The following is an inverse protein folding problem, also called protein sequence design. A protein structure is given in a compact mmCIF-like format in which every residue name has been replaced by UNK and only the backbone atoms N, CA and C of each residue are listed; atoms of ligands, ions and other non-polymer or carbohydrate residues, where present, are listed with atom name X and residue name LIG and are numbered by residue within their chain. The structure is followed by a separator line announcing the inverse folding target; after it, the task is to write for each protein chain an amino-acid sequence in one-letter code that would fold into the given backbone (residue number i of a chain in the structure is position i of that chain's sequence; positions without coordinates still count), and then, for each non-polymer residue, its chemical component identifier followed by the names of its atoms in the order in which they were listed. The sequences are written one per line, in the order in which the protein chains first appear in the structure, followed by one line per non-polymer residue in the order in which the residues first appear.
data_IF_676601274773
#
_entry.id   IF_676601274773
#
_cell.length_a   1.000
_cell.length_b   1.000
_cell.length_c   1.000
_cell.angle_alpha   90.00
_cell.angle_beta   90.00
_cell.angle_gamma   90.00
#
_symmetry.space_group_name_H-M   'P 1'
#
loop_
_entity.id
_entity.type
_entity.pdbx_description
1 polymer ?
#
# COMPACT_ATOMS: atom_id res chain seq x y z
N UNK A 1 22.64 -12.38 -33.07
CA UNK A 1 23.33 -12.58 -31.16
C UNK A 1 22.98 -13.55 -30.50
N UNK A 2 23.91 -14.71 -30.90
CA UNK A 2 23.01 -15.90 -30.40
C UNK A 2 24.34 -16.73 -29.47
N UNK A 3 23.47 -17.06 -28.47
CA UNK A 3 23.93 -18.16 -27.39
C UNK A 3 24.95 -17.57 -26.47
N UNK A 4 25.41 -16.49 -26.50
CA UNK A 4 26.28 -15.81 -25.70
C UNK A 4 25.93 -15.09 -24.20
N UNK A 5 24.28 -14.82 -24.12
CA UNK A 5 23.82 -14.50 -23.04
C UNK A 5 23.85 -15.18 -21.91
N UNK A 6 23.51 -16.27 -21.52
CA UNK A 6 23.33 -17.13 -20.28
C UNK A 6 24.79 -17.43 -20.04
N UNK A 7 25.85 -17.44 -21.10
CA UNK A 7 27.10 -17.80 -20.78
C UNK A 7 27.58 -16.46 -19.80
N UNK A 8 27.49 -15.23 -20.33
CA UNK A 8 27.65 -14.20 -20.03
C UNK A 8 27.01 -13.54 -18.39
N UNK A 9 26.02 -14.21 -18.44
CA UNK A 9 25.16 -14.01 -16.79
C UNK A 9 25.93 -14.84 -15.87
N UNK A 10 26.77 -15.64 -16.13
CA UNK A 10 27.19 -16.60 -15.14
C UNK A 10 28.92 -16.84 -15.10
N UNK A 11 29.19 -15.46 -15.35
CA UNK A 11 30.70 -14.95 -15.69
C UNK A 11 31.04 -14.22 -14.52
N UNK A 12 31.44 -13.95 -13.31
CA UNK A 12 32.05 -13.67 -11.54
C UNK A 12 31.87 -12.40 -12.36
N UNK A 13 32.39 -11.76 -13.56
CA UNK A 13 32.89 -10.29 -13.58
C UNK A 13 31.84 -9.48 -14.55
N UNK A 14 30.67 -10.02 -15.14
CA UNK A 14 29.61 -9.27 -15.06
C UNK A 14 28.81 -8.64 -13.92
N UNK A 15 29.57 -7.50 -13.64
CA UNK A 15 29.18 -6.24 -12.90
C UNK A 15 28.03 -5.66 -13.02
N UNK A 16 27.43 -5.28 -11.80
CA UNK A 16 26.12 -4.45 -11.74
C UNK A 16 25.29 -3.94 -13.01
N UNK A 17 26.14 -3.64 -13.74
CA UNK A 17 25.05 -2.99 -15.14
C UNK A 17 24.57 -4.43 -15.77
N UNK A 18 25.00 -5.95 -15.97
CA UNK A 18 24.21 -6.59 -16.43
C UNK A 18 23.21 -6.74 -15.28
N UNK A 19 23.21 -7.08 -13.75
CA UNK A 19 22.39 -7.29 -13.29
C UNK A 19 20.94 -6.16 -13.06
N UNK A 20 21.18 -5.01 -13.18
CA UNK A 20 19.90 -4.06 -13.45
C UNK A 20 19.00 -4.68 -14.90
N UNK A 21 20.37 -4.58 -16.36
CA UNK A 21 19.44 -4.79 -17.10
C UNK A 21 19.11 -6.40 -17.20
N UNK A 22 18.80 -7.26 -16.27
CA UNK A 22 18.23 -8.53 -16.36
C UNK A 22 17.14 -8.81 -16.92
N UNK A 23 16.36 -8.00 -16.26
CA UNK A 23 14.97 -8.19 -16.57
C UNK A 23 14.50 -7.49 -18.14
N UNK A 24 14.95 -6.65 -18.82
CA UNK A 24 14.91 -5.75 -20.41
C UNK A 24 15.59 -7.01 -20.76
N UNK A 25 16.89 -7.73 -20.50
CA UNK A 25 17.04 -9.09 -21.63
C UNK A 25 16.38 -10.31 -21.32
N UNK A 26 15.84 -10.79 -20.17
CA UNK A 26 14.73 -11.56 -20.53
C UNK A 26 13.68 -11.13 -21.09
N UNK A 27 13.08 -9.89 -20.92
CA UNK A 27 11.64 -9.44 -21.88
C UNK A 27 11.90 -10.11 -23.35
N UNK A 28 13.33 -9.27 -23.58
CA UNK A 28 13.75 -9.57 -24.96
C UNK A 28 13.37 -11.01 -25.69
N UNK A 29 14.38 -11.61 -24.66
CA UNK A 29 14.58 -13.41 -25.12
C UNK A 29 13.30 -14.06 -25.07
N UNK A 30 12.19 -13.47 -24.34
CA UNK A 30 10.92 -13.93 -24.12
C UNK A 30 10.28 -14.14 -25.46
N UNK A 31 10.10 -12.55 -25.93
CA UNK A 31 9.60 -11.79 -26.79
C UNK A 31 10.20 -12.94 -28.23
N UNK A 32 11.42 -13.47 -28.39
CA UNK A 32 12.38 -13.67 -29.08
C UNK A 32 11.85 -15.52 -29.42
N UNK A 33 11.70 -15.95 -27.92
CA UNK A 33 11.45 -17.48 -27.87
C UNK A 33 10.20 -17.45 -28.53
N UNK A 34 9.55 -17.05 -28.22
CA UNK A 34 7.60 -17.29 -28.11
C UNK A 34 7.13 -16.28 -29.16
N UNK A 35 7.31 -15.05 -29.95
CA UNK A 35 7.08 -14.72 -31.06
C UNK A 35 6.06 -13.37 -30.51
N UNK A 36 5.94 -13.31 -29.09
CA UNK A 36 5.24 -11.85 -28.41
C UNK A 36 5.56 -11.41 -27.69
N UNK A 37 5.13 -10.60 -27.90
CA UNK A 37 5.81 -9.62 -26.68
C UNK A 37 4.66 -10.19 -25.24
N UNK A 38 5.50 -9.53 -23.89
CA UNK A 38 5.37 -10.14 -22.46
C UNK A 38 4.47 -9.42 -21.72
N UNK A 39 3.70 -9.67 -21.10
CA UNK A 39 3.10 -8.63 -20.16
C UNK A 39 3.68 -8.87 -18.70
N UNK A 40 4.19 -8.22 -18.12
CA UNK A 40 5.05 -7.92 -16.25
C UNK A 40 4.07 -7.27 -15.53
N UNK A 41 3.86 -8.37 -14.91
CA UNK A 41 3.08 -7.91 -13.95
C UNK A 41 4.00 -8.23 -12.32
N UNK A 42 4.01 -6.77 -11.19
CA UNK A 42 4.79 -6.71 -9.92
C UNK A 42 3.82 -6.56 -8.81
N UNK A 43 4.21 -7.34 -8.54
CA UNK A 43 3.31 -6.88 -7.03
C UNK A 43 4.01 -6.75 -5.66
N UNK A 44 3.99 -5.78 -5.00
CA UNK A 44 4.22 -5.11 -4.18
C UNK A 44 5.73 -4.33 -4.67
N UNK A 45 5.38 -3.81 -5.24
CA UNK A 45 6.58 -3.26 -6.00
C UNK A 45 7.41 -2.06 -4.96
N UNK A 46 6.56 -1.60 -3.96
CA UNK A 46 7.03 -0.73 -3.02
C UNK A 46 7.76 -1.21 -1.63
N UNK A 47 7.78 -2.73 -1.39
CA UNK A 47 7.99 -3.63 -0.81
C UNK A 47 9.68 -3.51 -0.10
N UNK A 48 10.75 -3.58 -1.62
CA UNK A 48 11.63 -3.31 -1.27
C UNK A 48 12.08 -1.99 -0.72
N UNK A 49 11.53 -0.34 -0.98
CA UNK A 49 11.96 0.97 -0.61
C UNK A 49 11.68 0.47 1.25
N UNK A 50 10.91 -0.38 1.83
CA UNK A 50 10.44 -0.19 3.23
C UNK A 50 11.54 -0.99 3.96
N UNK A 51 11.97 -2.31 3.37
CA UNK A 51 12.99 -3.09 3.91
C UNK A 51 14.28 -2.31 3.64
N UNK A 52 14.62 -1.36 2.63
CA UNK A 52 16.03 -0.84 2.75
C UNK A 52 16.25 0.68 3.92
N UNK A 53 14.86 1.03 4.09
CA UNK A 53 14.52 1.97 4.53
C UNK A 53 15.33 1.12 6.32
N UNK A 54 14.11 0.32 6.75
CA UNK A 54 14.31 -0.58 8.00
C UNK A 54 16.11 -0.61 8.50
N UNK A 55 16.60 -1.18 7.32
CA UNK A 55 17.75 -1.70 7.42
C UNK A 55 19.07 -0.65 6.78
N UNK A 56 18.32 0.65 6.53
CA UNK A 56 19.60 1.46 6.37
C UNK A 56 20.24 2.39 5.21
N UNK A 57 19.68 1.63 3.58
CA UNK A 57 20.25 1.47 2.56
C UNK A 57 19.52 2.01 1.45
N UNK A 58 18.29 2.97 1.75
CA UNK A 58 17.27 3.60 1.06
C UNK A 58 17.61 4.25 -0.36
N UNK A 59 18.36 5.05 -0.26
CA UNK A 59 19.22 5.01 -1.43
C UNK A 59 20.15 4.67 -2.57
N UNK A 60 20.68 3.00 -1.50
CA UNK A 60 21.24 2.33 -2.48
C UNK A 60 20.22 1.37 -3.45
N UNK A 61 19.09 1.14 -2.37
CA UNK A 61 17.94 0.48 -2.99
C UNK A 61 17.02 1.39 -4.43
N UNK A 62 17.10 2.85 -4.17
CA UNK A 62 16.49 3.53 -4.74
C UNK A 62 16.93 3.32 -6.22
N UNK A 63 18.22 3.95 -6.07
CA UNK A 63 19.32 4.13 -7.63
C UNK A 63 19.41 3.15 -8.17
N UNK A 64 19.29 1.83 -7.46
CA UNK A 64 19.14 0.25 -8.12
C UNK A 64 17.96 0.07 -8.81
N UNK A 65 16.93 0.38 -8.23
CA UNK A 65 15.69 -0.26 -8.40
C UNK A 65 15.30 0.64 -9.54
N UNK A 66 15.39 2.14 -9.30
CA UNK A 66 15.40 3.28 -10.58
C UNK A 66 15.96 2.48 -11.86
N UNK A 67 17.26 1.89 -11.81
CA UNK A 67 18.07 1.17 -12.98
C UNK A 67 16.52 0.43 -13.65
N UNK A 68 16.55 -0.91 -12.57
CA UNK A 68 15.86 -2.12 -13.12
C UNK A 68 14.67 -1.65 -13.79
N UNK A 69 14.03 -1.00 -13.08
CA UNK A 69 11.84 -0.20 -13.59
C UNK A 69 12.25 0.47 -15.00
N UNK A 70 13.46 1.17 -14.97
CA UNK A 70 13.57 1.71 -16.26
C UNK A 70 13.59 1.19 -17.51
N UNK A 71 14.86 0.58 -16.88
CA UNK A 71 15.49 -0.80 -18.07
C UNK A 71 14.61 -1.58 -18.74
N UNK A 72 13.48 -2.27 -17.52
CA UNK A 72 12.58 -3.14 -17.90
C UNK A 72 11.53 -2.81 -18.61
N UNK A 73 10.86 -1.32 -17.94
CA UNK A 73 9.69 -0.55 -18.61
C UNK A 73 9.39 0.68 -19.33
N UNK A 74 11.08 1.44 -19.73
CA UNK A 74 11.07 2.57 -20.40
C UNK A 74 11.32 2.05 -22.38
N UNK A 75 10.24 2.37 -22.40
CA UNK A 75 10.93 2.19 -24.77
C UNK A 75 11.07 0.70 -24.19
N UNK A 76 10.63 -0.43 -24.06
CA UNK A 76 11.14 -1.88 -24.09
C UNK A 76 9.89 -2.30 -24.73
N UNK A 77 10.19 -1.97 -26.45
CA UNK A 77 9.38 -2.87 -27.56
C UNK A 77 8.94 -4.30 -27.27
N UNK A 78 9.85 -5.18 -25.90
CA UNK A 78 9.76 -6.32 -26.07
C UNK A 78 8.24 -6.74 -24.90
N UNK A 79 8.16 -5.66 -24.23
CA UNK A 79 6.78 -5.24 -23.39
C UNK A 79 5.28 -4.78 -23.71
N UNK A 80 4.54 -5.55 -23.82
CA UNK A 80 3.43 -5.41 -24.22
C UNK A 80 2.16 -4.10 -23.23
N UNK A 81 2.55 -4.74 -22.03
CA UNK A 81 1.32 -3.73 -20.86
C UNK A 81 2.58 -4.74 -19.63
N UNK A 82 2.88 -3.56 -18.89
CA UNK A 82 2.97 -3.74 -17.22
C UNK A 82 1.79 -3.34 -16.26
N UNK A 83 1.62 -3.84 -15.47
CA UNK A 83 1.12 -3.59 -13.81
C UNK A 83 1.90 -3.96 -12.90
N UNK A 84 1.58 -2.99 -11.99
CA UNK A 84 2.51 -2.79 -11.04
C UNK A 84 0.97 -2.71 -9.63
N UNK A 85 1.51 -3.15 -8.89
CA UNK A 85 0.54 -3.12 -7.19
C UNK A 85 1.44 -3.04 -5.93
N UNK A 86 1.21 -2.41 -5.52
CA UNK A 86 1.48 -1.82 -4.00
C UNK A 86 0.99 -1.22 -3.16
N UNK A 87 1.31 -0.81 -1.66
CA UNK A 87 1.25 0.11 -0.82
C UNK A 87 0.28 1.99 -1.06
N UNK A 88 1.85 2.35 -1.51
CA UNK A 88 2.03 3.88 -1.36
C UNK A 88 2.16 4.20 -3.07
N UNK A 89 1.67 5.09 -3.07
CA UNK A 89 2.34 5.70 -4.45
C UNK A 89 3.92 6.74 -4.42
N UNK A 90 4.36 5.94 -4.67
CA UNK A 90 6.00 6.30 -4.52
C UNK A 90 5.99 7.24 -5.59
N UNK A 91 6.54 8.50 -4.92
CA UNK A 91 6.38 10.15 -5.54
C UNK A 91 7.17 9.83 -6.90
N UNK A 92 7.26 10.51 -7.75
CA UNK A 92 8.13 10.91 -9.22
C UNK A 92 9.50 11.54 -8.31
N UNK A 93 9.51 11.49 -7.41
CA UNK A 93 11.15 12.13 -6.84
C UNK A 93 12.04 10.51 -6.62
N UNK A 94 11.47 9.12 -6.54
CA UNK A 94 11.72 8.53 -6.20
C UNK A 94 11.73 7.37 -7.45
N UNK A 95 12.17 6.10 -7.22
CA UNK A 95 13.03 5.09 -8.37
C UNK A 95 11.90 5.06 -9.64
N UNK A 96 10.69 5.25 -9.58
CA UNK A 96 9.66 5.46 -10.91
C UNK A 96 9.82 6.65 -11.64
N UNK A 97 10.04 7.86 -11.02
CA UNK A 97 10.75 9.09 -11.66
C UNK A 97 10.87 9.52 -12.96
N UNK A 98 11.39 8.20 -13.71
CA UNK A 98 11.97 7.88 -15.04
C UNK A 98 11.02 7.23 -16.04
N UNK A 99 9.74 7.04 -15.56
CA UNK A 99 8.85 6.01 -15.89
C UNK A 99 7.48 7.48 -16.44
N UNK A 100 7.37 8.13 -17.77
CA UNK A 100 6.77 9.11 -18.18
C UNK A 100 5.21 8.69 -18.64
N UNK A 101 4.84 6.96 -19.04
CA UNK A 101 3.97 6.78 -19.46
C UNK A 101 2.81 5.79 -18.11
N UNK A 102 3.24 6.57 -16.82
CA UNK A 102 1.99 5.53 -15.73
C UNK A 102 0.64 6.23 -15.57
N UNK A 103 -0.10 5.03 -15.89
CA UNK A 103 -1.65 5.51 -15.13
C UNK A 103 -1.28 5.26 -13.80
N UNK A 104 -1.81 5.91 -13.11
CA UNK A 104 -2.28 5.79 -11.67
C UNK A 104 -3.27 5.10 -11.16
N UNK A 105 -3.83 3.95 -10.91
CA UNK A 105 -5.22 3.72 -10.35
C UNK A 105 -5.92 3.60 -9.05
N UNK A 106 -5.32 4.76 -7.80
CA UNK A 106 -5.62 4.68 -6.40
C UNK A 106 -7.44 4.10 -6.15
N UNK A 107 -7.35 3.90 -4.88
CA UNK A 107 -8.82 3.40 -4.31
C UNK A 107 -9.91 4.69 -4.32
N UNK A 108 -9.25 5.54 -4.35
CA UNK A 108 -10.14 7.08 -4.25
C UNK A 108 -9.19 7.75 -5.89
N UNK A 109 -10.06 7.39 -6.89
CA UNK A 109 -9.96 7.63 -7.90
C UNK A 109 -10.79 8.15 -8.67
N UNK A 110 -11.45 8.93 -9.88
CA UNK A 110 -12.58 9.28 -10.98
C UNK A 110 -12.58 7.83 -11.41
N UNK A 111 -11.31 7.15 -11.96
CA UNK A 111 -11.40 6.29 -12.66
C UNK A 111 -11.07 4.84 -11.41
N UNK A 112 -12.62 4.27 -11.47
CA UNK A 112 -12.81 3.72 -10.43
C UNK A 112 -12.62 2.12 -10.72
N UNK A 113 -12.05 1.85 -12.15
CA UNK A 113 -12.45 0.90 -12.74
C UNK A 113 -11.39 -0.74 -11.99
N UNK A 114 -10.48 -0.54 -10.80
CA UNK A 114 -10.04 -1.10 -9.96
C UNK A 114 -10.54 -1.34 -8.45
N UNK A 115 -11.14 -0.45 -8.13
CA UNK A 115 -11.63 -0.02 -6.61
C UNK A 115 -12.25 -0.73 -6.34
N UNK A 116 -13.06 -1.94 -6.84
CA UNK A 116 -13.76 -3.12 -5.72
C UNK A 116 -12.58 -4.44 -5.77
N UNK A 117 -11.95 -4.88 -6.66
CA UNK A 117 -11.09 -5.85 -7.09
C UNK A 117 -10.04 -6.00 -6.05
N UNK A 118 -9.72 -5.23 -5.10
CA UNK A 118 -8.62 -5.72 -4.22
C UNK A 118 -9.04 -5.83 -2.36
N UNK A 119 -10.47 -5.46 -2.40
CA UNK A 119 -11.42 -5.75 -1.14
C UNK A 119 -12.20 -6.56 -1.35
N UNK A 120 -12.62 -6.96 0.15
CA UNK A 120 -14.27 -7.77 -0.13
C UNK A 120 -15.75 -6.69 0.04
N UNK A 121 -16.55 -7.03 -1.43
CA UNK A 121 -17.88 -6.49 -1.02
C UNK A 121 -18.41 -7.02 -0.41
N UNK A 122 -19.43 -6.04 -0.35
CA UNK A 122 -20.96 -7.12 1.14
C UNK A 122 -21.47 -8.23 0.04
N UNK A 123 -21.36 -8.27 -1.55
CA UNK A 123 -22.33 -9.44 -1.91
C UNK A 123 -21.03 -10.79 -2.04
N UNK A 124 -19.46 -10.55 -2.05
CA UNK A 124 -18.67 -11.76 -1.62
C UNK A 124 -18.85 -11.96 -0.31
N UNK A 125 -18.62 -11.40 0.69
CA UNK A 125 -18.93 -11.54 1.83
C UNK A 125 -19.96 -12.57 2.77
N UNK A 126 -21.19 -11.53 2.27
CA UNK A 126 -22.27 -12.90 2.45
C UNK A 126 -22.77 -14.19 1.90
N UNK A 127 -21.81 -14.40 0.34
CA UNK A 127 -21.30 -16.09 0.05
C UNK A 127 -20.27 -16.28 0.67
N UNK A 128 -19.63 -15.98 1.18
CA UNK A 128 -18.28 -16.60 2.39
C UNK A 128 -19.59 -16.70 3.36
N UNK A 129 -20.12 -16.50 4.25
CA UNK A 129 -21.05 -16.60 5.36
C UNK A 129 -21.67 -18.12 4.85
N UNK A 130 -22.30 -17.67 3.90
CA UNK A 130 -23.60 -18.45 3.43
C UNK A 130 -22.77 -20.20 3.12
N UNK A 131 -21.24 -19.94 2.90
CA UNK A 131 -21.06 -21.35 2.30
C UNK A 131 -20.27 -21.94 3.68
N UNK A 132 -19.73 -21.02 4.29
CA UNK A 132 -19.23 -21.27 5.91
C UNK A 132 -20.49 -21.70 7.50
N UNK A 133 -21.46 -21.10 7.01
CA UNK A 133 -22.29 -21.07 7.66
C UNK A 133 -22.52 -20.62 9.66
N UNK A 134 -21.11 -20.11 9.87
CA UNK A 134 -21.00 -20.22 11.50
C UNK A 134 -21.08 -18.93 12.01
N UNK A 135 -20.48 -18.04 11.10
CA UNK A 135 -20.32 -16.35 11.19
C UNK A 135 -21.33 -16.00 10.68
N UNK A 136 -22.27 -15.01 10.68
CA UNK A 136 -22.90 -13.72 9.50
C UNK A 136 -22.02 -12.85 9.73
N UNK A 137 -22.68 -12.58 8.36
CA UNK A 137 -22.84 -10.74 8.36
C UNK A 137 -22.76 -9.76 8.95
N UNK A 138 -23.43 -9.80 9.51
CA UNK A 138 -23.88 -8.74 10.91
C UNK A 138 -22.76 -8.69 12.06
N UNK A 139 -22.63 -10.03 12.21
CA UNK A 139 -21.14 -10.68 13.21
C UNK A 139 -20.01 -9.80 12.73
N UNK A 140 -19.96 -9.87 11.39
CA UNK A 140 -18.29 -9.43 10.65
C UNK A 140 -18.16 -7.84 10.32
N UNK A 141 -19.33 -7.42 10.52
CA UNK A 141 -19.81 -5.88 9.88
C UNK A 141 -18.95 -5.22 10.61
N UNK A 142 -18.97 -5.31 12.41
CA UNK A 142 -18.55 -4.12 12.72
C UNK A 142 -17.03 -4.24 13.17
N UNK A 143 -16.07 -5.00 12.92
CA UNK A 143 -14.61 -5.90 12.96
C UNK A 143 -14.24 -5.97 11.98
N UNK A 144 -14.02 -5.78 10.33
CA UNK A 144 -13.80 -6.08 9.15
C UNK A 144 -14.46 -5.36 8.46
N UNK A 145 -15.61 -4.73 8.10
CA UNK A 145 -15.85 -3.48 7.15
C UNK A 145 -15.63 -1.80 7.57
N UNK A 146 -15.56 -1.19 6.79
CA UNK A 146 -14.86 -0.29 7.18
C UNK A 146 -14.07 0.66 6.04
N UNK A 147 -13.72 0.12 5.29
CA UNK A 147 -12.88 0.57 3.74
C UNK A 147 -13.79 0.55 2.65
N UNK A 148 -13.56 2.04 2.39
CA UNK A 148 -14.17 2.60 1.28
C UNK A 148 -13.47 3.25 0.04
N UNK A 149 -13.97 2.65 -1.24
CA UNK A 149 -13.02 2.67 -2.67
C UNK A 149 -14.48 4.15 -3.20
N UNK A 150 -13.83 4.72 -3.96
CA UNK A 150 -14.75 5.15 -4.80
C UNK A 150 -15.32 4.41 -5.92
N UNK A 151 -16.68 5.07 -6.27
CA UNK A 151 -16.99 4.02 -7.58
C UNK A 151 -17.97 5.50 -8.30
N UNK A 152 -18.27 5.46 -9.52
CA UNK A 152 -19.07 6.04 -10.30
C UNK A 152 -20.61 6.27 -9.78
N UNK A 153 -20.71 5.49 -8.65
CA UNK A 153 -22.26 5.63 -7.42
C UNK A 153 -21.82 6.14 -6.24
N UNK A 154 -20.91 6.64 -6.17
CA UNK A 154 -20.45 7.22 -4.94
C UNK A 154 -19.03 6.34 -3.80
N UNK A 155 -19.52 6.10 -2.90
CA UNK A 155 -18.16 4.99 -2.07
C UNK A 155 -19.06 4.06 -1.94
N UNK A 156 -17.94 3.16 -1.63
CA UNK A 156 -18.14 1.47 -1.71
C UNK A 156 -17.39 1.19 -0.63
N UNK A 157 -18.30 0.33 0.24
CA UNK A 157 -18.23 -0.17 1.50
C UNK A 157 -17.42 -1.53 1.28
N UNK A 158 -15.79 -1.51 2.04
CA UNK A 158 -15.59 -2.70 1.46
C UNK A 158 -14.85 -3.35 2.97
N UNK A 159 -14.48 -5.03 2.79
CA UNK A 159 -14.28 -5.74 3.90
C UNK A 159 -12.52 -6.30 3.54
N UNK A 160 -11.94 -6.14 4.77
CA UNK A 160 -10.36 -6.72 4.66
C UNK A 160 -10.70 -8.25 4.57
N UNK A 161 -10.40 -8.45 3.10
CA UNK A 161 -10.07 -9.95 2.54
C UNK A 161 -9.81 -11.23 3.45
N UNK A 162 -8.43 -10.69 4.50
CA UNK A 162 -7.65 -11.81 5.16
C UNK A 162 -8.32 -12.05 6.74
N UNK A 163 -9.00 -10.98 7.11
CA UNK A 163 -9.54 -10.82 8.64
C UNK A 163 -10.66 -11.64 8.33
N UNK A 164 -11.72 -11.16 7.36
CA UNK A 164 -12.81 -11.85 6.64
C UNK A 164 -12.68 -13.38 6.77
N UNK A 165 -12.03 -13.89 5.84
CA UNK A 165 -11.12 -15.75 5.56
C UNK A 165 -10.66 -15.91 7.22
N UNK A 166 -10.00 -15.55 7.74
CA UNK A 166 -9.56 -15.99 9.01
C UNK A 166 -10.53 -15.93 10.07
N UNK A 167 -11.57 -15.10 9.84
CA UNK A 167 -12.80 -15.26 11.12
C UNK A 167 -13.29 -16.10 10.85
N UNK A 168 -13.61 -16.78 9.31
CA UNK A 168 -14.48 -17.75 8.72
C UNK A 168 -13.53 -18.82 8.96
N UNK A 169 -12.75 -19.22 8.65
CA UNK A 169 -11.57 -20.43 8.85
C UNK A 169 -11.51 -20.87 9.94
N UNK A 170 -11.51 -19.80 11.38
CA UNK A 170 -11.31 -20.33 12.81
C UNK A 170 -12.53 -19.86 13.33
N UNK A 171 -13.22 -19.56 12.74
CA UNK A 171 -14.91 -19.40 13.47
C UNK A 171 -14.98 -18.47 14.84
N UNK A 172 -13.80 -17.39 14.43
CA UNK A 172 -13.82 -16.40 15.62
C UNK A 172 -13.57 -14.93 15.22
N UNK A 173 -14.12 -13.98 15.49
CA UNK A 173 -13.91 -12.64 15.53
C UNK A 173 -12.66 -12.29 16.66
N UNK A 174 -12.02 -11.94 15.89
CA UNK A 174 -10.38 -11.64 16.78
C UNK A 174 -10.00 -10.63 15.45
N UNK A 175 -8.29 -9.92 15.97
CA UNK A 175 -7.47 -8.95 15.39
C UNK A 175 -6.82 -10.19 14.79
N UNK A 176 -6.57 -9.72 13.00
CA UNK A 176 -6.13 -10.59 12.34
C UNK A 176 -4.83 -9.96 11.46
N UNK A 177 -5.30 -9.21 10.96
CA UNK A 177 -4.73 -7.88 9.95
C UNK A 177 -3.38 -7.58 10.55
N UNK A 178 -4.04 -6.75 11.87
CA UNK A 178 -3.32 -5.85 12.65
C UNK A 178 -2.28 -7.28 13.46
N UNK A 179 -2.42 -7.92 13.60
CA UNK A 179 -1.24 -9.19 14.13
C UNK A 179 -0.21 -9.44 12.97
N UNK A 180 -0.41 -9.42 11.80
CA UNK A 180 0.49 -9.82 11.49
C UNK A 180 1.50 -8.65 10.85
N UNK A 181 1.51 -7.12 11.86
CA UNK A 181 2.30 -5.68 11.61
C UNK A 181 3.26 -6.02 11.91
N UNK A 182 3.95 -5.49 10.12
CA UNK A 182 5.57 -5.10 10.30
C UNK A 182 5.17 -3.74 9.75
N UNK A 183 5.19 -2.54 10.72
CA UNK A 183 5.02 -1.28 10.74
C UNK A 183 5.09 -0.59 12.14
N UNK A 184 6.74 -0.96 12.20
CA UNK A 184 7.23 -0.22 13.51
C UNK A 184 7.73 1.32 13.18
N UNK A 185 8.19 1.56 11.88
CA UNK A 185 8.18 3.14 11.50
C UNK A 185 7.50 3.59 11.83
N UNK A 186 6.05 3.69 11.61
CA UNK A 186 5.06 4.55 11.58
C UNK A 186 4.29 4.72 12.67
N UNK A 187 5.13 4.23 13.92
CA UNK A 187 4.42 4.17 15.60
C UNK A 187 5.43 4.80 15.63
N UNK A 188 7.02 4.84 15.52
CA UNK A 188 8.18 6.24 15.80
C UNK A 188 7.73 6.90 15.75
N UNK A 189 7.41 7.92 14.16
CA UNK A 189 6.83 8.98 13.71
C UNK A 189 5.48 9.76 14.20
N UNK A 190 4.73 8.80 14.56
CA UNK A 190 3.54 9.42 14.73
C UNK A 190 3.48 10.65 16.50
N UNK A 191 4.48 10.44 17.13
CA UNK A 191 4.86 11.45 18.04
C UNK A 191 5.30 12.36 18.18
N UNK A 192 5.97 12.42 16.43
CA UNK A 192 6.31 13.67 16.30
C UNK A 192 6.64 14.20 15.46
N UNK A 193 5.29 14.64 15.94
CA UNK A 193 4.16 15.50 14.92
C UNK A 193 4.11 17.23 15.26
N UNK A 194 2.75 17.82 14.71
CA UNK A 194 2.71 18.70 14.73
C UNK A 194 1.11 19.02 16.19
N UNK A 195 1.08 19.90 16.54
CA UNK A 195 -0.34 20.19 17.61
C UNK A 195 -1.47 19.86 16.63
N UNK A 196 -1.82 20.18 15.62
CA UNK A 196 -2.76 20.00 15.16
C UNK A 196 -3.04 18.62 14.20
N UNK A 197 -1.82 18.38 14.29
CA UNK A 197 -1.83 16.91 14.02
C UNK A 197 -2.85 15.93 14.96
N UNK A 198 -2.02 16.54 16.57
CA UNK A 198 -2.47 15.49 17.51
C UNK A 198 -4.06 15.92 18.02
N UNK A 199 -4.59 17.20 17.96
CA UNK A 199 -5.99 17.23 17.60
C UNK A 199 -6.92 16.55 16.72
N UNK A 200 -5.93 15.84 15.59
CA UNK A 200 -7.13 15.40 14.73
C UNK A 200 -7.24 13.99 15.19
N UNK A 201 -5.48 13.59 15.71
CA UNK A 201 -5.75 12.50 15.94
C UNK A 201 -6.91 11.93 17.77
N UNK A 202 -6.85 12.77 18.20
CA UNK A 202 -7.53 12.84 19.38
C UNK A 202 -9.31 12.46 18.94
N UNK A 203 -9.64 13.18 18.01
CA UNK A 203 -10.85 13.66 17.25
C UNK A 203 -10.83 11.44 16.99
N UNK A 204 -10.00 11.53 16.44
CA UNK A 204 -10.14 9.95 15.10
C UNK A 204 -10.28 8.84 16.26
N UNK A 205 -8.98 8.69 17.24
CA UNK A 205 -9.30 7.56 18.53
C UNK A 205 -10.84 8.26 19.44
N UNK A 206 -11.42 9.20 19.19
CA UNK A 206 -12.84 9.06 19.44
C UNK A 206 -13.65 8.46 18.80
N UNK A 207 -13.40 7.86 17.66
CA UNK A 207 -14.17 7.67 16.67
C UNK A 207 -14.87 8.76 15.89
N UNK A 208 -14.47 9.93 15.78
CA UNK A 208 -14.99 11.20 14.75
C UNK A 208 -14.05 11.20 13.22
N UNK A 209 -14.85 11.53 12.77
CA UNK A 209 -14.44 11.77 11.23
C UNK A 209 -13.40 13.16 11.24
N UNK A 210 -12.49 13.35 10.26
CA UNK A 210 -11.48 14.12 10.60
C UNK A 210 -11.44 15.03 9.02
N UNK A 211 -11.38 16.71 9.11
CA UNK A 211 -11.54 16.83 7.65
C UNK A 211 -9.77 17.01 7.46
N UNK A 212 -8.86 16.22 6.48
CA UNK A 212 -7.44 16.11 6.19
C UNK A 212 -6.81 16.84 4.88
N UNK A 213 -5.63 17.11 5.09
CA UNK A 213 -4.79 17.36 3.79
C UNK A 213 -4.09 16.39 3.55
N UNK A 214 -4.23 15.65 2.35
CA UNK A 214 -3.12 14.26 2.62
C UNK A 214 -2.41 14.50 0.75
N UNK A 215 -0.89 14.37 1.50
CA UNK A 215 -0.30 13.83 0.43
C UNK A 215 -0.36 12.55 -0.09
N UNK A 216 -1.13 12.66 -1.17
CA UNK A 216 -0.85 11.34 -2.31
C UNK A 216 0.57 10.96 -2.85
N UNK A 217 1.75 11.39 -2.63
CA UNK A 217 2.76 11.45 -2.66
C UNK A 217 3.66 11.01 -1.63
N UNK A 218 3.67 9.66 -1.50
CA UNK A 218 4.54 9.40 -0.18
C UNK A 218 6.14 9.53 -0.66
N UNK A 219 6.66 10.50 0.22
CA UNK A 219 8.34 10.48 -0.66
C UNK A 219 8.82 9.35 0.79
N UNK A 220 9.67 7.96 0.14
CA UNK A 220 9.85 7.28 1.06
C UNK A 220 11.41 7.28 1.89
N UNK A 221 12.14 8.30 0.76
CA UNK A 221 13.28 8.94 0.96
C UNK A 221 13.65 10.24 2.26
N UNK A 222 12.33 10.60 2.42
CA UNK A 222 12.22 11.50 3.88
C UNK A 222 11.29 11.02 4.46
N UNK A 223 11.34 9.47 4.89
CA UNK A 223 10.82 8.95 5.69
C UNK A 223 10.89 9.68 7.05
N UNK A 224 12.29 10.41 7.64
CA UNK A 224 12.31 10.76 8.71
C UNK A 224 12.02 12.26 9.32
N UNK A 225 11.47 12.50 8.07
CA UNK A 225 11.42 14.19 8.05
C UNK A 225 9.81 14.04 7.33
N UNK A 226 9.05 13.02 7.42
CA UNK A 226 7.68 13.15 6.97
C UNK A 226 7.02 14.29 7.36
N UNK A 227 6.04 14.96 6.64
CA UNK A 227 5.04 15.85 7.01
C UNK A 227 4.00 15.17 7.55
N UNK A 228 3.09 16.49 8.32
CA UNK A 228 1.74 16.03 9.07
C UNK A 228 1.08 14.91 7.48
N UNK A 229 0.93 16.12 6.60
CA UNK A 229 0.19 15.67 5.45
C UNK A 229 0.57 14.46 4.78
N UNK A 230 1.89 13.71 4.64
CA UNK A 230 2.48 12.94 4.65
C UNK A 230 2.25 11.63 5.44
N UNK A 231 1.79 11.99 6.36
CA UNK A 231 2.01 10.71 7.07
C UNK A 231 0.61 10.30 7.59
N UNK A 232 -0.22 11.28 7.07
CA UNK A 232 -1.44 10.79 6.95
C UNK A 232 -1.70 10.46 5.60
N UNK A 233 -1.32 10.27 4.91
CA UNK A 233 -1.40 9.87 3.50
C UNK A 233 -0.92 8.34 3.36
N UNK A 234 0.50 8.01 4.45
CA UNK A 234 0.85 7.05 4.44
C UNK A 234 -0.01 6.17 5.40
N UNK A 235 -1.15 6.65 6.24
CA UNK A 235 -1.66 5.85 7.49
C UNK A 235 -3.07 5.54 6.76
N UNK A 236 -3.46 6.16 5.43
CA UNK A 236 -4.43 5.98 4.94
C UNK A 236 -3.69 4.78 4.01
N UNK A 237 -2.59 5.09 3.06
CA UNK A 237 -2.35 3.67 1.81
C UNK A 237 -2.19 2.89 2.88
N UNK A 238 -1.65 2.28 4.00
CA UNK A 238 -1.76 1.35 4.51
C UNK A 238 -2.66 1.16 5.53
N UNK A 239 -3.66 1.87 5.05
CA UNK A 239 -5.35 0.85 5.48
C UNK A 239 -5.38 1.49 6.96
N UNK A 240 -4.98 2.19 7.73
CA UNK A 240 -5.24 2.70 9.36
C UNK A 240 -6.15 3.84 8.86
N UNK A 241 -6.37 4.65 8.11
CA UNK A 241 -7.44 5.56 8.04
C UNK A 241 -8.40 5.26 6.66
N UNK A 242 -9.27 5.56 6.47
CA UNK A 242 -10.53 5.63 5.49
C UNK A 242 -10.92 6.61 5.06
N UNK A 243 -11.20 7.06 3.59
CA UNK A 243 -12.61 8.07 3.14
C UNK A 243 -13.47 7.58 3.64
N UNK A 244 -14.11 8.92 4.31
CA UNK A 244 -15.76 8.55 4.58
C UNK A 244 -16.86 9.47 3.18
N UNK A 245 -16.04 10.69 3.36
CA UNK A 245 -16.68 11.36 2.17
C UNK A 245 -15.57 12.35 1.76
N UNK A 246 -15.85 12.87 0.09
CA UNK A 246 -15.05 13.37 -0.86
C UNK A 246 -15.85 14.59 -0.93
N UNK A 247 -15.35 16.02 -0.63
CA UNK A 247 -16.07 17.17 -0.31
C UNK A 247 -15.40 17.88 -1.99
N UNK A 248 -13.84 18.50 -1.57
CA UNK A 248 -13.46 18.76 -3.12
C UNK A 248 -12.12 17.89 -3.53
N UNK A 249 -12.06 17.48 -4.75
CA UNK A 249 -11.33 16.61 -5.31
C UNK A 249 -9.82 17.64 -5.54
N UNK A 250 -10.20 18.81 -6.00
CA UNK A 250 -9.32 19.76 -6.18
C UNK A 250 -8.02 19.89 -5.17
N UNK A 251 -8.87 19.75 -3.84
CA UNK A 251 -7.91 20.36 -2.89
C UNK A 251 -7.09 19.12 -2.18
N UNK A 252 -7.16 18.44 -2.21
CA UNK A 252 -7.20 16.86 -1.96
C UNK A 252 -7.55 17.15 -0.37
N UNK A 253 -8.41 17.13 -0.25
CA UNK A 253 -9.02 17.26 1.29
C UNK A 253 -10.49 16.58 1.08
N UNK A 254 -10.33 15.25 2.29
CA UNK A 254 -11.22 14.25 2.01
C UNK A 254 -11.57 14.43 3.51
N UNK A 255 -13.01 13.69 4.00
CA UNK A 255 -12.84 13.66 5.54
C UNK A 255 -12.28 12.11 5.50
N UNK A 256 -11.75 11.90 6.46
CA UNK A 256 -11.02 10.36 7.13
C UNK A 256 -11.59 9.84 8.31
N UNK A 257 -11.80 8.84 8.36
CA UNK A 257 -12.27 7.99 10.26
C UNK A 257 -11.13 6.80 10.13
N UNK A 258 -11.26 5.99 11.39
CA UNK A 258 -10.30 5.22 11.33
C UNK A 258 -11.49 3.93 10.48
N UNK A 259 -11.21 2.73 10.17
CA UNK A 259 -12.17 2.04 9.56
C UNK A 259 -13.26 1.17 10.11
N UNK A 260 -12.36 0.60 11.33
CA UNK A 260 -13.32 -0.68 12.07
C UNK A 260 -12.77 -1.27 13.42
N UNK A 261 -13.36 -1.74 14.15
CA UNK A 261 -13.03 -2.10 15.50
C UNK A 261 -11.77 -2.90 15.58
N UNK A 262 -11.43 -3.47 14.42
CA UNK A 262 -9.61 -4.40 13.93
C UNK A 262 -8.93 -2.88 13.97
N UNK A 263 -9.35 -2.17 13.43
CA UNK A 263 -7.65 -1.14 13.28
C UNK A 263 -7.74 -0.20 14.41
N UNK A 264 -9.07 0.04 15.05
CA UNK A 264 -9.25 0.93 16.34
C UNK A 264 -8.41 -0.09 17.44
N UNK A 265 -8.23 -1.04 17.60
CA UNK A 265 -8.06 -1.79 18.37
C UNK A 265 -6.41 -1.33 18.53
N UNK A 266 -5.35 -1.31 16.99
CA UNK A 266 -4.37 -1.51 16.80
C UNK A 266 -3.90 0.40 17.54
N UNK A 267 -4.78 1.41 16.78
CA UNK A 267 -4.50 2.33 17.41
C UNK A 267 -4.77 2.58 18.67
N UNK A 268 -5.68 1.94 19.58
CA UNK A 268 -5.12 2.18 20.95
C UNK A 268 -4.24 1.23 21.70
N UNK A 269 -3.72 -0.14 20.79
CA UNK A 269 -2.11 -0.28 21.22
C UNK A 269 -1.06 0.24 21.41
N UNK A 270 -0.73 1.32 19.76
CA UNK A 270 0.15 2.34 19.69
C UNK A 270 -0.25 3.34 20.89
N UNK A 271 -1.17 3.87 21.06
CA UNK A 271 -1.46 4.98 22.28
C UNK A 271 -0.56 4.48 23.61
N UNK A 272 -1.27 3.52 23.52
CA UNK A 272 -0.83 2.57 25.06
C UNK A 272 1.13 2.39 25.32
N UNK A 273 1.49 1.60 23.97
CA UNK A 273 2.76 1.25 23.75
C UNK A 273 3.90 2.73 24.40
N UNK A 274 3.29 3.66 23.94
CA UNK A 274 3.73 5.41 24.04
C UNK A 274 3.49 5.51 25.37
N UNK A 275 2.29 5.61 26.10
CA UNK A 275 1.82 6.28 27.16
C UNK A 275 3.27 5.22 28.37
N UNK A 276 2.90 4.23 27.92
CA UNK A 276 3.68 3.49 29.03
C UNK A 276 5.21 4.16 29.04
N UNK A 277 5.92 4.03 27.52
CA UNK A 277 7.46 4.62 27.25
C UNK A 277 7.45 5.76 27.94
N UNK A 278 6.70 6.62 28.27
CA UNK A 278 6.62 7.48 28.48
C UNK A 278 6.57 7.91 29.94
N UNK A 279 6.17 6.94 30.85
CA UNK A 279 5.78 6.82 32.13
C UNK A 279 4.42 7.25 32.79
N UNK A 280 3.43 7.21 31.63
CA UNK A 280 1.64 7.37 32.13
C UNK A 280 1.23 6.41 32.22
N UNK A 281 1.30 6.08 33.50
CA UNK A 281 0.41 4.50 33.94
C UNK A 281 -1.02 4.64 34.34
N UNK A 282 -1.86 5.24 34.13
CA UNK A 282 -2.94 5.83 33.94
C UNK A 282 -3.68 7.35 33.34
N UNK A 283 -4.61 6.74 32.13
CA UNK A 283 -5.62 8.04 32.06
C UNK A 283 -7.03 8.36 32.67
#
# INVERSE_FOLDING_TARGET
MGNTFCAELREPRALQAMRSNALNILSWELQRVYQKPVVVLIDEYDSPMYSAIDHGYATLANNFFAIVFSSLLKNNDAVYASMMVGICRIAKSSWLSSLNHLKIFPMHAEDDRYAKLFLFTKKEVEILCESHGQLSIELLRPHYNGYAATCDSGLVKLYNPFSVVSALEVNKISNFWVKTGWYSPLSENLWCTSAGFRDNLDLLLMQKSVKLVVDEHVNFLSYDTISDSGLWGLLYYTGYLTIESVEDHSMSEYTFRIPNGEVTSEWHRWVMKYLVANGVTSL
#
